data_IF_052754076472
#
_entry.id   IF_052754076472
#
_cell.length_a   1.000
_cell.length_b   1.000
_cell.length_c   1.000
_cell.angle_alpha   90.00
_cell.angle_beta   90.00
_cell.angle_gamma   90.00
#
_symmetry.space_group_name_H-M   'P 1'
#
loop_
_entity.id
_entity.type
_entity.pdbx_description
1 polymer ?
#
# COMPACT_ATOMS: atom_id res chain seq x y z
N UNK A 1 23.01 3.50 23.20
CA UNK A 1 23.49 2.99 21.79
C UNK A 1 22.50 1.96 21.27
N UNK A 2 20.96 2.08 21.23
CA UNK A 2 19.95 0.74 20.94
C UNK A 2 20.16 0.53 19.66
N UNK A 3 20.70 -0.50 19.05
CA UNK A 3 20.72 -0.98 17.97
C UNK A 3 19.45 -1.44 17.34
N UNK A 4 18.94 -0.61 16.63
CA UNK A 4 17.57 -1.27 16.17
C UNK A 4 17.71 -2.44 15.36
N UNK A 5 16.95 -3.50 16.10
CA UNK A 5 16.75 -4.42 15.78
C UNK A 5 15.84 -4.63 14.00
N UNK A 6 16.96 -4.53 12.90
CA UNK A 6 16.68 -5.31 11.72
C UNK A 6 16.22 -6.69 11.44
N UNK A 7 14.51 -6.83 11.28
CA UNK A 7 14.07 -8.34 11.33
C UNK A 7 14.49 -8.74 9.60
N UNK A 8 15.16 -9.30 8.85
CA UNK A 8 14.86 -10.01 7.80
C UNK A 8 13.79 -10.50 6.93
N UNK A 9 13.36 -9.55 6.49
CA UNK A 9 12.61 -10.00 5.55
C UNK A 9 12.22 -10.79 4.42
N UNK A 10 13.41 -10.81 3.74
CA UNK A 10 13.55 -11.76 2.68
C UNK A 10 13.81 -13.28 3.20
N UNK A 11 14.13 -13.33 4.63
CA UNK A 11 14.10 -14.68 4.93
C UNK A 11 12.44 -14.74 5.74
N UNK A 12 11.60 -13.80 5.54
CA UNK A 12 10.16 -14.04 6.71
C UNK A 12 9.17 -14.04 5.33
N UNK A 13 9.83 -13.54 4.10
CA UNK A 13 8.93 -13.39 2.87
C UNK A 13 9.36 -15.15 1.65
N UNK A 14 10.03 -15.75 2.06
CA UNK A 14 10.83 -17.11 1.52
C UNK A 14 10.01 -18.11 2.05
N UNK A 15 9.75 -18.00 3.26
CA UNK A 15 9.36 -19.03 4.31
C UNK A 15 7.55 -19.39 4.83
N UNK A 16 7.08 -18.22 3.93
CA UNK A 16 5.56 -18.59 4.07
C UNK A 16 4.73 -19.56 3.37
N UNK A 17 5.04 -20.67 4.13
CA UNK A 17 4.28 -21.85 3.41
C UNK A 17 3.48 -21.83 5.04
N UNK A 18 1.93 -22.28 5.06
CA UNK A 18 0.86 -21.93 5.44
C UNK A 18 1.13 -22.36 7.39
N UNK A 19 2.35 -22.67 7.80
CA UNK A 19 2.47 -23.19 9.32
C UNK A 19 3.60 -21.84 9.47
N UNK A 20 3.99 -20.29 9.21
CA UNK A 20 5.04 -19.58 9.69
C UNK A 20 4.04 -18.17 9.35
N UNK A 21 3.19 -18.20 8.98
CA UNK A 21 2.22 -16.72 9.15
C UNK A 21 2.47 -16.71 10.62
N UNK A 22 2.56 -17.21 11.46
CA UNK A 22 2.41 -17.34 13.05
C UNK A 22 3.79 -16.89 13.51
N UNK A 23 5.13 -17.03 12.68
CA UNK A 23 6.59 -16.57 12.76
C UNK A 23 6.98 -14.89 12.50
N UNK A 24 6.30 -14.45 11.36
CA UNK A 24 6.69 -13.50 11.04
C UNK A 24 6.02 -12.41 12.27
N UNK A 25 4.74 -12.51 12.47
CA UNK A 25 3.80 -11.85 13.46
C UNK A 25 5.11 -12.25 14.64
N UNK A 26 5.00 -12.97 14.99
CA UNK A 26 5.70 -13.61 16.53
C UNK A 26 7.12 -12.53 16.42
N UNK A 27 7.99 -12.68 15.54
CA UNK A 27 9.07 -11.77 15.41
C UNK A 27 8.91 -10.51 15.28
N UNK A 28 7.89 -9.93 14.67
CA UNK A 28 7.26 -8.12 14.72
C UNK A 28 6.74 -7.92 16.39
N UNK A 29 5.88 -8.92 16.67
CA UNK A 29 5.57 -8.88 18.10
C UNK A 29 6.75 -8.98 19.10
N UNK A 30 7.95 -9.54 19.02
CA UNK A 30 8.57 -9.96 19.60
C UNK A 30 9.91 -9.09 20.11
N UNK A 31 9.92 -8.11 18.18
CA UNK A 31 11.22 -7.00 18.29
C UNK A 31 11.18 -5.99 19.40
N UNK A 32 12.47 -5.40 19.44
CA UNK A 32 11.96 -4.17 20.34
C UNK A 32 12.23 -3.09 19.52
N UNK A 33 10.84 -2.16 18.95
CA UNK A 33 10.36 -1.53 18.27
C UNK A 33 11.25 0.05 18.71
N UNK A 34 11.46 1.16 17.81
CA UNK A 34 11.82 2.77 18.21
C UNK A 34 10.68 3.18 19.41
N UNK A 35 11.77 4.94 19.65
CA UNK A 35 10.52 5.49 20.60
C UNK A 35 9.12 5.58 20.14
N UNK A 36 8.98 5.13 18.67
CA UNK A 36 7.58 6.02 18.51
C UNK A 36 6.23 4.35 17.99
N UNK A 37 7.09 2.72 18.43
CA UNK A 37 6.45 1.79 17.92
C UNK A 37 7.28 0.89 17.08
N UNK A 38 8.02 1.55 16.03
CA UNK A 38 7.70 0.81 15.01
C UNK A 38 9.49 0.02 14.54
N UNK A 39 9.02 -1.23 14.03
CA UNK A 39 10.23 -2.13 13.83
C UNK A 39 10.36 -2.28 12.39
N UNK A 40 11.98 -1.91 12.13
CA UNK A 40 12.19 -1.59 10.84
C UNK A 40 12.74 -3.15 10.23
N UNK A 41 11.79 -3.50 9.25
CA UNK A 41 11.68 -4.81 8.30
C UNK A 41 12.93 -4.20 6.84
N UNK A 42 13.53 -5.35 6.64
CA UNK A 42 14.97 -5.17 5.46
C UNK A 42 15.08 -6.03 4.85
N UNK A 43 14.24 -5.52 3.33
CA UNK A 43 14.17 -6.56 1.90
C UNK A 43 15.58 -6.39 1.26
N UNK A 44 14.96 -7.18 0.05
CA UNK A 44 16.08 -7.59 -0.78
C UNK A 44 17.18 -5.75 -1.10
N UNK A 45 17.86 -5.89 -1.50
CA UNK A 45 18.90 -4.58 -1.85
C UNK A 45 19.05 -3.10 -1.03
N UNK A 46 18.76 -3.78 0.08
CA UNK A 46 18.65 -2.82 1.10
C UNK A 46 17.65 -2.27 1.68
N UNK A 47 16.02 -2.09 0.75
CA UNK A 47 14.93 -1.76 0.72
C UNK A 47 14.79 -1.91 2.10
N UNK A 48 13.84 -0.79 2.77
CA UNK A 48 13.60 -1.04 4.13
C UNK A 48 12.06 -0.73 4.25
N UNK A 49 10.90 -0.88 4.94
CA UNK A 49 10.08 -0.41 5.53
C UNK A 49 9.70 -0.37 6.72
N UNK A 50 9.04 0.06 8.05
CA UNK A 50 8.80 0.35 9.10
C UNK A 50 7.53 -0.11 9.55
N UNK A 51 7.29 -0.73 10.45
CA UNK A 51 5.88 -1.82 10.80
C UNK A 51 5.80 -1.23 12.06
N UNK A 52 4.24 -0.78 12.47
CA UNK A 52 4.52 -0.60 13.71
C UNK A 52 3.97 -1.50 15.07
N UNK A 53 4.34 -2.07 16.07
CA UNK A 53 4.33 -3.37 16.56
C UNK A 53 2.87 -3.70 16.88
N UNK A 54 1.37 -2.84 16.80
CA UNK A 54 0.44 -2.65 17.02
C UNK A 54 -0.23 -2.76 15.67
N UNK A 55 0.37 -2.65 14.61
CA UNK A 55 -0.23 -2.95 13.26
C UNK A 55 -1.54 -4.08 13.26
N UNK A 56 -2.69 -3.90 12.20
CA UNK A 56 -3.56 -5.29 11.87
C UNK A 56 -2.76 -6.30 11.79
N UNK A 57 -3.05 -7.11 12.94
CA UNK A 57 -2.43 -8.90 12.57
C UNK A 57 -3.04 -9.55 11.49
N UNK A 58 -4.49 -9.12 11.24
CA UNK A 58 -5.06 -9.96 10.14
C UNK A 58 -4.69 -9.36 8.71
N UNK A 59 -3.84 -8.37 8.42
CA UNK A 59 -3.86 -7.62 7.28
C UNK A 59 -2.39 -7.56 7.42
N UNK A 60 -1.34 -7.70 7.93
CA UNK A 60 -0.09 -7.20 7.63
C UNK A 60 0.70 -7.85 7.11
N UNK A 61 0.42 -9.35 6.55
CA UNK A 61 1.34 -9.88 5.69
C UNK A 61 1.20 -9.73 4.29
N UNK A 62 -0.16 -8.96 3.97
CA UNK A 62 -0.69 -8.46 2.77
C UNK A 62 0.23 -7.08 2.26
N UNK A 63 0.41 -5.60 3.50
CA UNK A 63 0.39 -5.19 3.89
C UNK A 63 2.10 -4.41 3.72
N UNK A 64 2.57 -5.70 4.25
CA UNK A 64 4.24 -5.86 4.04
C UNK A 64 4.45 -5.95 2.99
N UNK A 65 3.80 -7.14 2.22
CA UNK A 65 4.09 -7.30 0.67
C UNK A 65 3.96 -5.82 -0.35
N UNK A 66 2.66 -5.42 -0.01
CA UNK A 66 2.58 -4.40 -0.88
C UNK A 66 3.37 -3.02 -0.42
N UNK A 67 3.96 -3.07 1.04
CA UNK A 67 5.39 -1.85 1.44
C UNK A 67 6.40 -2.31 0.36
N UNK A 68 6.77 -3.46 0.63
CA UNK A 68 8.12 -3.55 -0.32
C UNK A 68 8.24 -3.31 -1.61
N UNK A 69 7.17 -4.09 -2.54
CA UNK A 69 6.91 -3.41 -3.68
C UNK A 69 7.27 -1.96 -4.26
N UNK A 70 6.19 -1.68 -3.23
CA UNK A 70 6.19 0.70 -3.25
C UNK A 70 7.80 0.50 -3.18
N UNK A 71 8.89 -0.14 -1.84
CA UNK A 71 10.15 0.68 -1.90
C UNK A 71 10.95 -0.29 -2.82
N UNK A 72 11.07 -1.27 -2.91
CA UNK A 72 11.46 -1.49 -4.26
C UNK A 72 11.52 -0.74 -5.60
N UNK A 73 10.28 0.07 -5.75
CA UNK A 73 10.04 0.98 -7.20
C UNK A 73 10.27 1.82 -6.66
N UNK A 74 10.54 2.60 -5.60
CA UNK A 74 10.95 3.82 -4.77
C UNK A 74 11.14 3.94 -3.98
N UNK A 75 12.49 3.67 -4.07
CA UNK A 75 13.95 3.48 -2.55
C UNK A 75 13.34 4.93 -1.60
N UNK A 76 13.06 6.04 -2.50
CA UNK A 76 13.26 6.86 -1.66
C UNK A 76 12.18 7.47 -0.57
N UNK A 77 10.69 6.51 -0.86
CA UNK A 77 9.55 6.77 0.28
C UNK A 77 9.71 6.18 1.57
N UNK A 78 9.66 6.73 2.44
CA UNK A 78 9.41 6.71 4.17
C UNK A 78 8.19 6.03 4.10
N UNK A 79 7.97 4.36 4.18
CA UNK A 79 6.71 3.71 3.99
C UNK A 79 6.90 3.23 5.42
N UNK A 80 5.21 3.55 6.10
CA UNK A 80 5.46 3.33 7.51
C UNK A 80 4.00 1.96 7.39
N UNK A 81 3.59 0.96 7.84
CA UNK A 81 2.59 0.34 8.31
C UNK A 81 2.53 1.06 9.53
N UNK A 82 0.89 1.16 9.63
CA UNK A 82 0.53 2.34 10.69
C UNK A 82 0.05 0.81 12.37
N UNK A 83 0.07 1.94 13.35
CA UNK A 83 -0.89 1.29 14.24
C UNK A 83 -2.24 0.43 14.22
N UNK A 84 -3.05 0.14 14.32
CA UNK A 84 -4.75 -0.28 14.32
C UNK A 84 -4.73 0.31 15.60
N UNK A 85 -5.75 1.20 15.86
CA UNK A 85 -6.56 1.37 16.74
C UNK A 85 -8.46 0.99 17.00
N UNK A 86 -7.74 0.49 17.78
CA UNK A 86 -9.81 -0.10 18.19
C UNK A 86 -10.71 1.02 18.27
N UNK A 87 -11.91 0.02 18.02
CA UNK A 87 -12.98 1.24 18.16
C UNK A 87 -13.36 1.14 19.38
N UNK A 88 -13.33 2.56 19.20
CA UNK A 88 -13.63 3.28 20.96
C UNK A 88 -14.86 4.13 20.81
N UNK A 89 -16.25 3.02 21.06
CA UNK A 89 -17.95 4.60 20.37
C UNK A 89 -17.99 4.46 19.32
N UNK A 90 -18.02 4.44 18.15
CA UNK A 90 -18.16 4.26 16.75
C UNK A 90 -17.33 3.59 15.86
N UNK A 91 -17.27 4.19 14.38
CA UNK A 91 -16.49 3.85 13.42
C UNK A 91 -15.10 4.03 13.57
N UNK A 92 -13.61 3.87 14.41
CA UNK A 92 -12.76 4.15 13.88
C UNK A 92 -12.08 3.88 12.77
N UNK A 93 -11.62 4.44 12.26
CA UNK A 93 -11.26 4.26 10.61
C UNK A 93 -9.46 4.34 10.85
N UNK A 94 -8.99 2.86 10.14
CA UNK A 94 -7.71 2.63 10.28
C UNK A 94 -7.47 2.44 9.01
N UNK A 95 -6.31 3.74 8.07
CA UNK A 95 -5.63 3.38 7.52
C UNK A 95 -4.55 2.91 7.40
N UNK A 96 -4.11 2.21 6.61
CA UNK A 96 -2.93 1.26 7.13
C UNK A 96 -1.59 1.93 7.00
N UNK A 97 -1.30 2.95 6.42
CA UNK A 97 -0.40 3.75 5.74
C UNK A 97 0.07 4.87 6.01
N UNK A 98 1.13 5.34 6.42
CA UNK A 98 2.05 6.89 6.55
C UNK A 98 2.95 6.10 4.88
N UNK A 99 2.98 7.65 4.21
CA UNK A 99 4.04 7.05 2.62
C UNK A 99 4.38 8.59 3.22
N UNK A 100 5.75 9.02 3.02
CA UNK A 100 6.24 10.29 3.52
C UNK A 100 5.33 11.47 4.44
N UNK A 101 5.34 10.48 5.48
CA UNK A 101 4.37 11.25 7.05
C UNK A 101 2.44 11.39 6.33
N UNK A 102 2.17 10.89 5.04
CA UNK A 102 1.14 11.57 4.76
C UNK A 102 0.57 9.89 4.92
N UNK A 103 -0.93 10.26 5.06
CA UNK A 103 -2.22 8.99 5.41
C UNK A 103 -2.14 8.40 3.97
N UNK A 104 -1.82 7.36 4.18
CA UNK A 104 -2.41 6.71 2.60
C UNK A 104 -2.96 5.21 3.24
N UNK A 105 -3.87 4.58 2.17
CA UNK A 105 -4.42 3.26 2.12
C UNK A 105 -4.35 2.11 0.94
N UNK A 106 -4.12 0.95 1.28
CA UNK A 106 -4.17 0.20 -0.45
C UNK A 106 -5.76 -0.21 -0.48
N UNK A 107 -6.18 -0.08 -1.52
CA UNK A 107 -7.24 -1.23 -1.94
C UNK A 107 -7.21 -2.00 -2.86
N UNK A 108 -6.89 -3.27 -2.49
CA UNK A 108 -7.17 -4.69 -3.09
C UNK A 108 -7.97 -4.93 -3.99
N UNK A 109 -8.18 -4.71 -5.56
CA UNK A 109 -9.25 -4.84 -6.40
C UNK A 109 -9.38 -5.90 -6.47
N UNK A 110 -10.93 -6.55 -6.71
CA UNK A 110 -10.94 -7.52 -7.76
C UNK A 110 -11.42 -7.40 -9.12
N UNK A 111 -12.33 -6.06 -9.34
CA UNK A 111 -12.44 -5.75 -10.57
C UNK A 111 -11.96 -4.29 -10.97
N UNK A 112 -12.22 -3.87 -11.77
CA UNK A 112 -12.39 -2.24 -12.28
C UNK A 112 -13.37 -1.78 -11.57
N UNK A 113 -14.35 -2.36 -11.00
CA UNK A 113 -15.33 -0.95 -10.24
C UNK A 113 -14.94 -0.63 -8.44
N UNK A 114 -13.85 -1.61 -7.99
CA UNK A 114 -13.13 -1.52 -7.15
C UNK A 114 -12.47 0.18 -7.20
N UNK A 115 -11.26 0.51 -8.13
CA UNK A 115 -11.48 1.74 -8.63
C UNK A 115 -12.82 3.01 -7.54
N UNK A 116 -13.89 2.74 -8.11
CA UNK A 116 -14.63 3.98 -7.46
C UNK A 116 -14.21 4.00 -6.07
N UNK A 117 -15.11 2.28 -5.47
CA UNK A 117 -15.22 2.43 -4.12
C UNK A 117 -14.29 2.18 -3.15
N UNK A 118 -12.49 2.10 -4.02
CA UNK A 118 -11.70 2.22 -3.14
C UNK A 118 -10.91 3.97 -2.82
N UNK A 119 -11.54 4.65 -4.19
CA UNK A 119 -11.25 5.97 -3.99
C UNK A 119 -12.42 6.72 -2.71
N UNK A 120 -13.35 6.19 -2.76
CA UNK A 120 -14.91 6.56 -1.99
C UNK A 120 -14.56 6.70 -0.61
N UNK A 121 -13.87 5.23 -0.23
CA UNK A 121 -13.60 4.65 1.32
C UNK A 121 -12.15 5.33 1.62
N UNK A 122 -10.94 4.92 0.62
CA UNK A 122 -10.02 6.67 0.92
C UNK A 122 -10.23 7.24 1.22
N UNK A 123 -10.69 8.55 0.67
CA UNK A 123 -11.23 9.45 1.11
C UNK A 123 -12.03 9.83 2.50
N UNK A 124 -13.05 8.86 2.58
CA UNK A 124 -13.35 8.93 3.64
C UNK A 124 -12.72 8.34 4.95
N UNK A 125 -11.41 7.74 5.19
CA UNK A 125 -10.44 7.47 6.10
C UNK A 125 -9.55 8.47 5.94
N UNK A 126 -9.97 9.98 5.27
CA UNK A 126 -8.56 11.11 5.11
C UNK A 126 -7.39 10.64 4.75
N UNK A 127 -7.45 9.25 3.43
CA UNK A 127 -6.11 9.73 2.87
C UNK A 127 -5.76 10.35 1.66
N UNK A 128 -4.50 11.02 1.88
CA UNK A 128 -4.18 11.28 1.00
C UNK A 128 -2.87 10.45 -0.01
N UNK A 129 -2.86 9.35 0.19
CA UNK A 129 -2.22 8.47 -0.98
C UNK A 129 -2.88 7.24 -0.36
N UNK A 130 -3.50 6.76 -2.31
CA UNK A 130 -3.82 6.12 -2.36
C UNK A 130 -3.34 4.76 -3.31
N UNK A 131 -3.51 3.69 -2.81
CA UNK A 131 -2.11 2.54 -3.31
C UNK A 131 -3.48 1.51 -4.18
N UNK A 132 -3.44 0.81 -5.33
CA UNK A 132 -4.21 0.35 -6.10
C UNK A 132 -3.89 -0.74 -6.15
N UNK A 133 -3.53 -2.04 -5.34
CA UNK A 133 -3.38 -3.36 -5.43
C UNK A 133 -4.13 -4.04 -6.07
N UNK A 134 -3.69 -4.78 -7.35
CA UNK A 134 -3.93 -5.66 -8.70
C UNK A 134 -3.36 -6.87 -8.40
N UNK A 135 -2.81 -7.64 -7.24
CA UNK A 135 -1.99 -8.41 -6.87
C UNK A 135 -2.95 -9.85 -6.11
N UNK A 136 -3.57 -9.42 -5.46
CA UNK A 136 -4.33 -10.82 -4.66
C UNK A 136 -5.42 -11.41 -5.19
N UNK A 137 -6.02 -10.69 -5.48
CA UNK A 137 -7.68 -11.03 -6.11
C UNK A 137 -8.15 -10.52 -7.21
N UNK A 138 -7.29 -9.90 -7.87
CA UNK A 138 -7.42 -9.07 -9.21
C UNK A 138 -8.00 -10.09 -10.53
N UNK A 139 -9.12 -10.24 -10.92
CA UNK A 139 -9.44 -11.44 -12.18
C UNK A 139 -10.18 -10.79 -13.19
N UNK A 140 -9.16 -9.75 -14.12
CA UNK A 140 -10.08 -9.27 -15.23
C UNK A 140 -10.63 -10.65 -16.06
N UNK A 141 -11.82 -10.47 -16.83
CA UNK A 141 -12.28 -11.15 -17.92
C UNK A 141 -11.36 -10.75 -18.88
N UNK A 142 -11.01 -9.47 -19.44
CA UNK A 142 -10.13 -8.60 -20.29
C UNK A 142 -8.75 -8.20 -19.50
N UNK A 143 -8.27 -7.99 -20.17
CA UNK A 143 -6.96 -6.38 -19.93
C UNK A 143 -7.29 -5.40 -20.48
N UNK A 144 -7.85 -5.02 -20.00
CA UNK A 144 -8.23 -3.30 -20.47
C UNK A 144 -7.84 -1.99 -19.60
N UNK A 145 -6.32 -1.51 -19.51
CA UNK A 145 -6.35 -0.30 -19.50
C UNK A 145 -6.77 0.70 -19.53
N UNK A 146 -7.41 1.04 -20.48
CA UNK A 146 -7.90 2.16 -21.08
C UNK A 146 -9.23 2.30 -20.15
N UNK A 147 -9.69 1.64 -20.34
CA UNK A 147 -11.10 1.15 -19.05
C UNK A 147 -10.57 1.81 -17.29
N UNK A 148 -9.28 0.78 -16.98
CA UNK A 148 -8.57 1.87 -15.62
C UNK A 148 -8.63 3.13 -15.91
N UNK A 149 -7.60 3.76 -16.70
CA UNK A 149 -7.76 5.03 -16.66
C UNK A 149 -8.78 5.71 -17.20
N UNK A 150 -9.52 5.62 -17.99
CA UNK A 150 -11.11 6.61 -17.95
C UNK A 150 -11.90 6.72 -16.56
N UNK A 151 -11.77 5.47 -15.64
CA UNK A 151 -12.47 5.14 -14.46
C UNK A 151 -11.78 6.31 -13.46
N UNK A 152 -10.38 6.02 -13.38
CA UNK A 152 -9.11 6.98 -12.65
C UNK A 152 -9.49 8.78 -13.22
N UNK A 153 -9.82 9.01 -14.21
CA UNK A 153 -9.54 10.04 -14.67
C UNK A 153 -10.94 11.19 -14.53
N UNK A 154 -12.00 9.94 -14.28
CA UNK A 154 -12.94 10.54 -14.40
C UNK A 154 -13.59 10.94 -12.53
N UNK A 155 -12.50 10.55 -12.35
CA UNK A 155 -12.51 11.01 -10.77
C UNK A 155 -11.51 12.38 -10.33
N UNK A 156 -11.96 13.40 -11.47
CA UNK A 156 -11.21 15.02 -11.46
C UNK A 156 -11.55 15.04 -10.19
N UNK A 157 -12.68 15.48 -9.09
CA UNK A 157 -13.06 15.97 -8.34
C UNK A 157 -11.93 15.64 -7.52
N UNK A 158 -11.64 13.92 -6.81
CA UNK A 158 -10.65 13.70 -5.80
C UNK A 158 -9.17 14.43 -5.99
N UNK A 159 -8.81 14.67 -7.46
CA UNK A 159 -7.07 14.98 -7.20
C UNK A 159 -6.98 16.81 -7.65
N UNK A 160 -8.52 17.25 -8.42
CA UNK A 160 -8.05 18.58 -8.19
C UNK A 160 -8.67 19.29 -7.21
N UNK A 161 -9.44 18.80 -6.08
CA UNK A 161 -9.71 19.36 -5.00
C UNK A 161 -8.59 19.32 -4.10
N UNK A 162 -7.36 18.22 -4.11
CA UNK A 162 -6.25 18.40 -3.67
C UNK A 162 -6.78 17.37 -2.19
N UNK A 163 -7.81 16.68 -2.54
CA UNK A 163 -8.14 14.70 -1.43
C UNK A 163 -6.96 14.06 -1.95
N UNK A 164 -6.32 13.61 -3.16
CA UNK A 164 -5.37 12.51 -3.46
C UNK A 164 -4.32 13.34 -3.62
N UNK A 165 -3.08 13.41 -3.24
CA UNK A 165 -1.69 13.78 -3.66
C UNK A 165 -1.05 12.92 -4.60
N UNK A 166 -1.25 11.71 -4.30
CA UNK A 166 -0.45 11.14 -4.76
C UNK A 166 -1.49 9.18 -4.88
N UNK A 167 -1.40 7.98 -6.25
CA UNK A 167 -2.05 7.38 -6.00
C UNK A 167 -0.72 6.09 -6.87
N UNK A 168 -0.96 4.63 -6.33
CA UNK A 168 -0.28 4.01 -6.69
C UNK A 168 -0.67 3.09 -7.25
N UNK A 169 -0.42 2.25 -8.54
CA UNK A 169 -1.43 1.16 -8.95
C UNK A 169 0.09 -0.11 -8.88
N UNK A 170 -0.22 -1.41 -8.49
CA UNK A 170 0.47 -2.44 -8.70
C UNK A 170 0.13 -2.99 -8.99
N UNK A 171 1.21 -4.04 -10.28
CA UNK A 171 0.69 -5.07 -10.76
C UNK A 171 1.84 -6.01 -11.01
N UNK A 172 2.23 -6.71 -10.21
CA UNK A 172 3.01 -7.85 -10.08
C UNK A 172 4.49 -7.45 -9.36
N UNK A 173 5.58 -7.49 -9.74
CA UNK A 173 6.30 -6.08 -8.97
C UNK A 173 6.48 -4.63 -9.83
N UNK A 174 5.58 -4.39 -10.89
CA UNK A 174 5.30 -3.09 -11.76
C UNK A 174 4.60 -2.18 -11.09
N UNK A 175 4.80 -0.76 -10.56
CA UNK A 175 4.22 -0.08 -9.90
C UNK A 175 4.10 1.13 -10.69
N UNK A 176 3.19 2.01 -10.77
CA UNK A 176 2.93 2.98 -11.83
C UNK A 176 2.27 4.08 -10.84
N UNK A 177 3.09 5.35 -10.46
CA UNK A 177 3.11 6.27 -9.74
C UNK A 177 2.38 7.30 -10.34
N UNK A 178 0.85 7.60 -10.25
CA UNK A 178 0.26 9.27 -10.59
C UNK A 178 0.13 9.99 -9.34
N UNK A 179 0.85 11.44 -10.00
CA UNK A 179 0.70 12.37 -9.02
C UNK A 179 -0.49 12.85 -9.49
N UNK A 180 -1.16 13.81 -8.49
CA UNK A 180 -2.01 14.25 -8.53
C UNK A 180 -2.29 15.01 -9.76
N UNK A 181 -1.50 16.33 -10.34
CA UNK A 181 -1.51 16.71 -11.40
C UNK A 181 -1.36 16.00 -13.04
N UNK A 182 -1.16 14.63 -12.55
CA UNK A 182 -1.48 13.72 -13.75
C UNK A 182 -3.03 12.55 -13.27
N UNK A 183 -3.98 12.96 -12.43
CA UNK A 183 -4.67 12.01 -11.66
C UNK A 183 -6.03 12.52 -13.27
N UNK A 184 -6.29 13.28 -13.67
CA UNK A 184 -6.84 13.79 -14.63
C UNK A 184 -6.22 13.85 -16.28
N UNK A 185 -5.38 13.31 -16.54
CA UNK A 185 -4.35 13.28 -17.62
C UNK A 185 -4.56 11.92 -18.45
N UNK A 186 -5.58 11.88 -19.27
CA UNK A 186 -6.24 10.20 -19.79
C UNK A 186 -5.07 9.44 -20.89
N UNK A 187 -4.84 10.44 -21.58
CA UNK A 187 -3.42 10.01 -22.41
C UNK A 187 -2.03 9.77 -21.79
N UNK A 188 -1.90 10.72 -20.73
CA UNK A 188 -0.96 10.26 -20.13
C UNK A 188 -0.64 9.11 -19.80
N UNK A 189 -1.92 8.79 -19.12
CA UNK A 189 -2.25 7.44 -17.92
C UNK A 189 -2.59 6.37 -18.84
N UNK A 190 -3.33 6.48 -20.04
CA UNK A 190 -3.34 5.37 -21.03
C UNK A 190 -2.31 5.09 -21.57
N UNK A 191 -0.81 5.88 -22.11
CA UNK A 191 0.57 5.39 -21.95
C UNK A 191 1.28 4.69 -21.11
N UNK A 192 1.67 4.96 -19.93
CA UNK A 192 1.50 4.70 -18.43
C UNK A 192 1.46 3.76 -18.64
N UNK A 193 -0.01 3.02 -18.86
CA UNK A 193 -0.54 2.02 -18.13
C UNK A 193 -0.59 0.30 -18.88
N UNK A 194 -0.26 0.89 -20.47
CA UNK A 194 0.10 -0.03 -21.42
C UNK A 194 1.03 -1.35 -21.11
N UNK A 195 1.93 -1.50 -20.34
CA UNK A 195 2.57 -2.36 -19.55
C UNK A 195 2.27 -2.79 -18.10
N UNK A 196 1.11 -2.34 -17.78
CA UNK A 196 0.79 -3.28 -15.82
C UNK A 196 -0.17 -4.16 -16.72
N UNK A 197 -0.66 -4.40 -17.61
CA UNK A 197 -1.45 -5.60 -18.04
C UNK A 197 -3.15 -5.65 -16.88
N UNK A 198 -3.32 -4.09 -16.72
CA UNK A 198 -4.68 -3.96 -15.84
C UNK A 198 -5.91 -4.43 -16.65
#
# INVERSE_FOLDING_TARGET
>A
VSSDQVVDADKLAANLDKNEECEVLRNIINSKPDKEGFITLKGENGTTIKVHQKADESEIEDNIKTGFILAKAFPNLDIRIREHKEQINGSCKNPEYLINGRIGDAKRLEDINGITNGAKAAKEQGCKVIIYDYNKQYKPKYVNYKKTAQKIARRKADFVDGIFEDMYLIRGEKVLHIPANKGTDLEWMIDKMQNLEL
#
